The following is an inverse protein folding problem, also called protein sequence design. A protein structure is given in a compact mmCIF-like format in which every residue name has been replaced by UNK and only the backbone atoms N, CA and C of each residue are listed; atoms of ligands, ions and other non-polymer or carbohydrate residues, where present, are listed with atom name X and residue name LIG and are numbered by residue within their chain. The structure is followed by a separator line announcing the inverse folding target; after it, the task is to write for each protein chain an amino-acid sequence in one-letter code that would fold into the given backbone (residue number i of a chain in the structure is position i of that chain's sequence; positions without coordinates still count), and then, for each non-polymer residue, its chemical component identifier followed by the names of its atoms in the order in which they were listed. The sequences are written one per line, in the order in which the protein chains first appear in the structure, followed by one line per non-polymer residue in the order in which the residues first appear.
data_IF_722628223253
#
_entry.id   IF_722628223253
#
_cell.length_a   1.000
_cell.length_b   1.000
_cell.length_c   1.000
_cell.angle_alpha   90.00
_cell.angle_beta   90.00
_cell.angle_gamma   90.00
#
_symmetry.space_group_name_H-M   'P 1'
#
loop_
_entity.id
_entity.type
_entity.pdbx_description
1 polymer ?
#
# COMPACT_ATOMS: atom_id res chain seq x y z
N UNK A 1 24.06 3.39 20.42
CA UNK A 1 23.96 3.88 19.01
C UNK A 1 23.26 5.15 19.31
N UNK A 2 23.77 6.29 18.39
CA UNK A 2 23.12 7.65 18.25
C UNK A 2 22.04 7.73 17.09
N UNK A 3 20.75 7.83 17.61
CA UNK A 3 19.96 7.76 17.04
C UNK A 3 19.73 8.77 15.40
N UNK A 4 19.28 7.93 14.10
CA UNK A 4 19.37 9.27 13.25
C UNK A 4 18.86 10.67 13.15
N UNK A 5 19.74 12.02 13.01
CA UNK A 5 18.97 13.00 13.31
C UNK A 5 17.85 13.27 12.41
N UNK A 6 17.18 13.53 13.10
CA UNK A 6 16.15 13.76 12.39
C UNK A 6 15.74 15.19 12.26
N UNK A 7 15.15 15.77 11.17
CA UNK A 7 15.03 17.16 10.68
C UNK A 7 13.30 17.75 10.84
N UNK A 8 13.55 18.07 11.72
CA UNK A 8 12.06 19.35 12.07
C UNK A 8 11.61 20.11 11.25
N UNK A 9 9.96 19.38 11.18
CA UNK A 9 9.30 20.37 10.48
C UNK A 9 8.64 21.08 11.13
N UNK A 10 8.09 22.40 11.16
CA UNK A 10 7.30 22.79 12.11
C UNK A 10 5.29 22.48 11.76
N UNK A 11 5.06 21.59 12.37
CA UNK A 11 3.71 21.22 12.99
C UNK A 11 2.68 22.08 12.24
N UNK A 12 2.77 22.97 12.38
CA UNK A 12 1.43 25.04 11.72
C UNK A 12 1.80 24.56 10.76
N UNK A 13 3.14 24.65 10.22
CA UNK A 13 2.93 24.80 8.77
C UNK A 13 2.57 23.78 7.75
N UNK A 14 2.28 22.28 8.27
CA UNK A 14 1.54 21.11 7.93
C UNK A 14 0.45 21.42 7.09
N UNK A 15 -0.51 22.28 7.88
CA UNK A 15 -1.82 22.50 7.31
C UNK A 15 -2.03 23.06 6.08
N UNK A 16 -0.98 24.05 5.76
CA UNK A 16 -0.93 24.99 4.63
C UNK A 16 -0.51 24.07 2.86
N UNK A 17 -0.01 23.16 3.71
CA UNK A 17 0.89 22.68 2.90
C UNK A 17 0.45 21.01 1.89
N UNK A 18 -0.56 20.88 3.08
CA UNK A 18 -0.81 19.43 3.18
C UNK A 18 -2.64 19.67 2.73
N UNK A 19 -2.74 18.13 1.77
CA UNK A 19 -4.48 17.56 1.83
C UNK A 19 -5.29 17.98 3.24
N UNK A 20 -6.00 18.59 2.96
CA UNK A 20 -7.13 19.00 3.90
C UNK A 20 -8.61 18.42 3.81
N UNK A 21 -8.52 17.22 4.50
CA UNK A 21 -9.94 16.52 4.56
C UNK A 21 -11.23 17.28 5.39
N UNK A 22 -12.35 17.55 5.03
CA UNK A 22 -13.47 17.80 5.07
C UNK A 22 -14.43 16.67 6.17
N UNK A 23 -14.47 15.96 6.74
CA UNK A 23 -15.05 15.19 7.47
C UNK A 23 -16.23 15.69 8.34
N UNK A 24 -17.37 16.00 8.17
CA UNK A 24 -18.05 17.35 9.63
C UNK A 24 -18.44 16.17 9.93
N UNK A 25 -19.06 14.64 9.97
CA UNK A 25 -19.69 13.90 10.59
C UNK A 25 -18.64 13.08 11.79
N UNK A 26 -17.62 13.01 11.04
CA UNK A 26 -16.26 12.18 12.14
C UNK A 26 -14.91 12.96 11.55
N UNK A 27 -15.54 13.90 12.61
CA UNK A 27 -14.16 15.25 13.54
C UNK A 27 -13.02 14.66 14.18
N UNK A 28 -12.96 13.35 14.89
CA UNK A 28 -12.25 12.26 15.15
C UNK A 28 -11.43 11.75 14.37
N UNK A 29 -11.88 11.35 13.37
CA UNK A 29 -10.98 10.99 12.08
C UNK A 29 -10.25 12.17 11.28
N UNK A 30 -10.63 13.33 11.24
CA UNK A 30 -9.93 14.45 10.90
C UNK A 30 -8.67 14.55 11.86
N UNK A 31 -8.83 14.58 13.51
CA UNK A 31 -7.63 14.51 14.50
C UNK A 31 -6.74 13.25 13.95
N UNK A 32 -6.78 12.31 14.19
CA UNK A 32 -6.22 10.96 13.56
C UNK A 32 -5.37 11.50 12.51
N UNK A 33 -6.07 12.35 11.18
CA UNK A 33 -5.42 12.47 9.87
C UNK A 33 -4.06 13.40 10.61
N UNK A 34 -4.58 14.22 11.18
CA UNK A 34 -3.54 15.84 11.22
C UNK A 34 -2.39 14.84 12.24
N UNK A 35 -2.58 14.07 13.03
CA UNK A 35 -1.60 13.22 14.32
C UNK A 35 -0.97 12.26 13.61
N UNK A 36 -1.62 11.93 12.57
CA UNK A 36 -0.53 11.29 11.54
C UNK A 36 0.49 11.93 10.70
N UNK A 37 0.08 12.96 10.24
CA UNK A 37 1.06 13.92 9.68
C UNK A 37 1.78 14.52 10.90
N UNK A 38 1.71 14.86 11.77
CA UNK A 38 2.73 15.93 13.05
C UNK A 38 3.92 14.40 13.11
N UNK A 39 3.21 13.05 13.27
CA UNK A 39 4.28 11.95 13.51
C UNK A 39 5.04 11.64 12.47
N UNK A 40 4.27 12.07 11.14
CA UNK A 40 5.21 11.09 10.00
C UNK A 40 6.49 12.45 9.64
N UNK A 41 6.06 13.69 9.93
CA UNK A 41 7.03 14.97 10.18
C UNK A 41 8.49 14.32 10.78
N UNK A 42 8.05 13.90 11.98
CA UNK A 42 9.21 13.43 12.70
C UNK A 42 9.66 12.13 12.02
N UNK A 43 9.78 11.47 11.05
CA UNK A 43 10.02 10.30 10.42
C UNK A 43 11.24 11.09 8.97
N UNK A 44 11.29 12.28 9.06
CA UNK A 44 12.24 12.52 8.32
C UNK A 44 13.99 12.65 8.91
N UNK A 45 14.49 12.16 8.02
CA UNK A 45 16.63 11.46 8.16
C UNK A 45 17.04 12.37 7.29
N UNK A 46 18.33 12.59 7.79
CA UNK A 46 19.67 13.06 7.00
C UNK A 46 20.78 12.02 7.16
N UNK A 47 20.95 11.61 5.56
CA UNK A 47 22.06 10.55 5.25
C UNK A 47 23.17 11.62 5.89
N UNK A 48 23.96 10.48 5.77
CA UNK A 48 25.26 10.69 6.34
C UNK A 48 26.80 10.51 5.22
N UNK A 49 27.95 11.09 5.48
CA UNK A 49 29.06 10.62 4.46
C UNK A 49 29.38 9.24 4.65
N UNK A 50 28.95 8.32 6.01
CA UNK A 50 29.43 6.78 6.55
C UNK A 50 28.67 6.13 5.51
N UNK A 51 27.30 6.44 5.64
CA UNK A 51 26.39 5.75 4.93
C UNK A 51 25.49 5.85 3.52
N UNK A 52 25.95 7.33 2.95
CA UNK A 52 26.12 7.33 1.39
C UNK A 52 24.53 7.36 1.58
N UNK A 53 23.51 7.75 2.40
CA UNK A 53 21.87 8.20 1.92
C UNK A 53 21.70 9.52 1.46
N UNK A 54 20.63 9.55 1.00
CA UNK A 54 20.28 10.87 0.41
C UNK A 54 20.45 11.88 1.55
N UNK A 55 20.74 13.04 1.73
CA UNK A 55 20.73 14.64 2.45
C UNK A 55 19.50 14.48 3.05
N UNK A 56 18.35 13.68 2.78
CA UNK A 56 16.80 14.03 3.46
C UNK A 56 16.03 12.92 2.62
N UNK A 57 15.23 11.94 3.19
CA UNK A 57 15.00 11.22 2.67
C UNK A 57 13.42 10.47 4.37
N UNK A 58 12.43 9.65 3.94
CA UNK A 58 11.53 9.40 5.06
C UNK A 58 11.75 8.10 5.24
N UNK A 59 12.04 7.43 6.71
CA UNK A 59 12.49 6.35 7.07
C UNK A 59 10.95 6.55 8.20
N UNK A 60 10.74 4.46 8.03
CA UNK A 60 9.99 4.00 9.19
C UNK A 60 9.77 4.15 10.42
N UNK A 61 11.11 4.71 10.82
CA UNK A 61 11.54 5.19 12.18
C UNK A 61 11.60 4.08 13.15
N UNK A 62 12.49 2.88 12.56
CA UNK A 62 12.68 1.43 13.30
C UNK A 62 13.74 1.57 13.80
N UNK A 63 14.91 2.32 14.84
CA UNK A 63 16.08 2.53 14.84
C UNK A 63 17.21 2.53 14.14
N UNK A 64 16.74 3.13 13.31
CA UNK A 64 17.95 3.68 11.92
C UNK A 64 18.20 2.65 10.72
N UNK A 65 17.85 1.92 10.42
CA UNK A 65 17.81 0.93 9.35
C UNK A 65 16.74 1.21 8.17
N UNK A 66 16.95 1.39 7.06
CA UNK A 66 16.03 1.58 6.17
C UNK A 66 15.30 0.28 5.50
N UNK A 67 14.04 0.30 5.56
CA UNK A 67 13.64 -1.30 4.89
C UNK A 67 12.84 -0.95 3.86
N UNK A 68 12.64 -1.97 2.65
CA UNK A 68 12.20 -1.97 1.60
C UNK A 68 10.98 -2.22 1.49
N UNK A 69 10.34 -3.02 2.53
CA UNK A 69 8.92 -3.04 2.65
C UNK A 69 8.16 -1.69 3.09
N UNK A 70 8.53 -1.66 4.25
CA UNK A 70 7.95 -0.34 4.74
C UNK A 70 8.27 1.13 3.46
N UNK A 71 9.35 1.47 3.01
CA UNK A 71 9.33 2.34 2.25
C UNK A 71 8.16 2.16 1.39
N UNK A 72 8.00 1.18 0.67
CA UNK A 72 7.02 0.98 -0.53
C UNK A 72 6.12 1.23 -0.40
N UNK A 73 5.03 1.20 1.01
CA UNK A 73 4.10 1.28 1.84
C UNK A 73 4.20 3.30 2.01
N UNK A 74 5.38 3.31 2.66
CA UNK A 74 5.13 4.65 2.76
C UNK A 74 5.13 5.86 1.53
N UNK A 75 5.42 5.12 0.41
CA UNK A 75 5.51 6.08 -0.78
C UNK A 75 3.45 6.04 -1.25
N UNK A 76 2.97 4.78 -0.80
CA UNK A 76 1.43 4.71 -0.40
C UNK A 76 0.73 6.04 -0.20
N UNK A 77 0.99 7.15 1.32
CA UNK A 77 0.69 8.01 1.81
C UNK A 77 1.52 9.14 1.58
N UNK A 78 2.86 9.05 1.64
CA UNK A 78 3.91 10.14 1.19
C UNK A 78 3.51 10.89 0.23
N UNK A 79 3.43 10.25 -0.93
CA UNK A 79 2.60 10.76 -1.95
C UNK A 79 2.03 12.23 -2.32
N UNK A 80 1.10 12.31 -1.17
CA UNK A 80 0.10 13.18 -0.95
C UNK A 80 0.89 14.67 -0.04
N UNK A 81 2.29 14.08 0.53
CA UNK A 81 3.16 15.56 1.11
C UNK A 81 3.74 16.73 0.30
N UNK A 82 3.56 16.11 -1.01
CA UNK A 82 4.40 16.70 -2.32
C UNK A 82 5.86 16.32 -2.08
N UNK A 83 6.28 17.70 -1.39
CA UNK A 83 8.17 17.61 -0.78
C UNK A 83 8.36 17.49 0.89
N UNK A 84 7.29 17.57 1.50
CA UNK A 84 7.05 17.18 3.09
C UNK A 84 8.32 15.88 3.40
N UNK A 85 7.36 14.77 2.73
CA UNK A 85 8.18 13.69 3.11
C UNK A 85 8.97 13.09 1.96
N UNK A 86 10.02 13.70 2.21
CA UNK A 86 10.96 13.31 0.73
C UNK A 86 10.94 11.46 0.39
N UNK A 87 10.32 10.49 -0.20
CA UNK A 87 9.64 10.07 -0.98
C UNK A 87 10.64 9.58 -1.40
N UNK A 88 11.11 9.67 -2.52
CA UNK A 88 11.64 9.94 -3.42
C UNK A 88 13.39 9.53 -3.64
N UNK A 89 13.67 10.30 -2.74
CA UNK A 89 15.02 10.07 -2.16
C UNK A 89 15.18 8.68 -1.26
N UNK A 90 13.91 8.16 -0.63
CA UNK A 90 13.98 7.18 0.28
C UNK A 90 14.25 5.78 -0.62
N UNK A 91 12.98 5.96 -1.66
CA UNK A 91 13.29 4.85 -3.14
C UNK A 91 15.00 4.62 -3.54
N UNK A 92 15.30 6.19 -3.77
CA UNK A 92 16.69 6.37 -4.25
C UNK A 92 18.02 5.81 -3.25
N UNK A 93 17.37 5.68 -2.19
CA UNK A 93 18.14 5.03 -1.08
C UNK A 93 19.06 3.40 -1.41
N UNK A 94 17.65 3.01 -2.12
CA UNK A 94 17.76 1.34 -2.54
C UNK A 94 18.54 0.92 -3.55
N UNK A 95 17.54 1.78 -4.68
CA UNK A 95 18.04 2.19 -6.28
C UNK A 95 19.73 2.38 -6.17
N UNK A 96 20.34 3.23 -5.70
CA UNK A 96 21.61 3.38 -5.33
C UNK A 96 22.46 2.59 -4.89
N UNK A 97 21.95 1.94 -4.14
CA UNK A 97 22.72 0.47 -4.00
C UNK A 97 22.47 -0.63 -4.47
N UNK A 98 21.89 -0.86 -5.72
CA UNK A 98 21.91 -2.07 -5.98
C UNK A 98 23.03 -2.68 -6.75
N UNK A 99 23.36 -4.48 -6.79
CA UNK A 99 24.36 -4.69 -7.12
C UNK A 99 24.25 -4.81 -8.42
N UNK A 100 25.29 -5.03 -9.39
CA UNK A 100 25.40 -5.23 -10.53
C UNK A 100 24.80 -6.35 -10.95
N UNK A 101 24.40 -7.50 -10.27
CA UNK A 101 23.68 -8.52 -10.81
C UNK A 101 22.12 -7.72 -10.32
N UNK A 102 22.11 -6.48 -10.03
CA UNK A 102 20.81 -6.66 -10.00
C UNK A 102 19.52 -6.72 -8.52
N UNK A 103 20.35 -7.38 -7.44
CA UNK A 103 20.19 -7.26 -6.19
C UNK A 103 19.94 -6.01 -5.22
N UNK A 104 18.70 -6.12 -4.94
CA UNK A 104 18.49 -4.81 -3.73
C UNK A 104 18.39 -5.84 -2.51
N UNK A 105 18.71 -5.10 -1.39
CA UNK A 105 18.63 -5.80 0.01
C UNK A 105 17.43 -5.54 0.67
N UNK A 106 16.92 -6.40 1.36
CA UNK A 106 15.17 -6.07 2.27
C UNK A 106 15.64 -4.97 2.85
N UNK A 107 17.25 -4.52 3.49
CA UNK A 107 17.27 -3.66 4.93
C UNK A 107 18.78 -3.24 4.65
N UNK A 108 18.76 -1.65 4.67
CA UNK A 108 20.63 -1.46 5.06
C UNK A 108 20.61 -0.79 6.11
N UNK A 109 21.56 -0.95 6.68
CA UNK A 109 22.27 -0.12 8.02
C UNK A 109 22.51 1.22 8.15
N UNK A 110 21.89 1.78 9.02
CA UNK A 110 21.83 3.30 8.99
C UNK A 110 23.29 3.70 9.46
N UNK A 111 23.92 3.10 10.22
CA UNK A 111 25.38 3.73 10.64
C UNK A 111 26.48 3.43 9.01
N UNK A 112 26.13 2.79 8.38
CA UNK A 112 27.32 2.39 6.93
C UNK A 112 26.58 2.29 5.92
N UNK A 113 25.43 1.76 5.93
CA UNK A 113 24.84 1.78 4.55
C UNK A 113 24.48 0.11 3.74
N UNK A 114 25.60 -0.76 4.88
CA UNK A 114 25.73 -1.75 4.52
C UNK A 114 24.78 -3.08 4.70
N UNK A 115 24.16 -3.75 3.81
CA UNK A 115 23.42 -4.99 3.99
C UNK A 115 22.97 -5.06 5.43
N UNK A 116 22.10 -5.39 5.90
CA UNK A 116 21.95 -6.69 7.11
C UNK A 116 22.08 -8.17 7.02
N UNK A 117 21.11 -8.97 6.23
CA UNK A 117 21.07 -9.97 5.22
C UNK A 117 22.29 -10.32 4.60
N UNK A 118 22.49 -11.05 4.84
CA UNK A 118 23.61 -11.84 3.71
C UNK A 118 23.03 -12.49 2.08
N UNK A 119 23.22 -11.95 1.29
CA UNK A 119 23.15 -11.58 -0.10
C UNK A 119 22.88 -13.49 -0.52
N UNK A 120 21.55 -13.73 -0.63
CA UNK A 120 21.16 -14.79 -1.67
C UNK A 120 20.50 -16.11 0.05
N UNK A 121 20.41 -15.38 1.11
CA UNK A 121 19.68 -15.95 2.39
C UNK A 121 18.02 -15.79 1.82
N UNK A 122 17.11 -16.59 2.48
CA UNK A 122 15.79 -16.51 2.23
C UNK A 122 15.28 -14.85 2.61
N UNK A 123 15.97 -14.33 3.71
CA UNK A 123 15.37 -13.18 4.29
C UNK A 123 16.47 -11.50 3.75
N UNK A 124 17.30 -12.27 2.70
CA UNK A 124 17.66 -11.04 2.27
C UNK A 124 16.99 -10.17 1.04
N UNK A 125 15.83 -10.07 0.84
CA UNK A 125 15.20 -9.28 -0.24
C UNK A 125 13.43 -9.35 0.99
N UNK A 126 12.73 -8.44 0.26
CA UNK A 126 11.48 -8.23 0.83
C UNK A 126 10.40 -8.52 -0.48
N UNK A 127 9.44 -8.42 -0.74
CA UNK A 127 8.34 -8.76 -1.81
C UNK A 127 8.61 -7.20 -2.87
N UNK A 128 8.75 -7.71 -3.91
CA UNK A 128 8.87 -7.02 -5.24
C UNK A 128 7.82 -5.38 -5.57
N UNK A 129 7.87 -4.92 -4.43
CA UNK A 129 7.12 -3.35 -4.36
C UNK A 129 7.44 -1.95 -4.86
N UNK A 130 8.60 -2.06 -5.43
CA UNK A 130 9.18 -0.88 -6.03
C UNK A 130 8.19 -0.29 -7.08
N UNK A 131 8.22 -1.02 -8.14
CA UNK A 131 7.77 -0.51 -9.27
C UNK A 131 5.97 -0.58 -9.13
N UNK A 132 4.95 -0.85 -8.02
CA UNK A 132 4.08 -0.56 -7.80
C UNK A 132 4.00 1.06 -6.99
N UNK A 133 5.36 0.73 -6.17
CA UNK A 133 5.71 2.25 -5.03
C UNK A 133 5.55 3.67 -6.48
N UNK A 134 6.45 3.68 -6.96
CA UNK A 134 7.15 4.24 -8.10
C UNK A 134 5.47 4.49 -9.04
N UNK A 135 4.51 3.73 -9.11
CA UNK A 135 3.57 3.70 -9.82
C UNK A 135 3.06 4.62 -9.48
N UNK A 136 2.59 4.18 -7.92
CA UNK A 136 1.81 4.92 -6.80
C UNK A 136 2.08 6.50 -7.12
N UNK A 137 3.03 6.86 -7.37
CA UNK A 137 3.65 8.45 -7.10
C UNK A 137 3.56 9.14 -8.18
N UNK A 138 3.62 8.24 -9.93
CA UNK A 138 3.74 8.69 -10.93
C UNK A 138 2.18 9.03 -11.09
N UNK A 139 1.28 8.48 -10.58
CA UNK A 139 -0.31 8.53 -10.73
C UNK A 139 -0.99 10.06 -10.00
N UNK A 140 0.15 10.44 -9.25
CA UNK A 140 -0.05 11.74 -9.06
C UNK A 140 0.33 13.18 -9.27
N UNK A 141 1.56 12.44 -9.65
CA UNK A 141 2.58 13.98 -10.31
C UNK A 141 2.27 13.81 -11.70
N UNK A 142 2.40 12.41 -12.72
CA UNK A 142 2.54 12.35 -14.01
C UNK A 142 3.75 12.68 -14.47
N UNK A 143 5.54 12.50 -13.65
CA UNK A 143 6.49 12.30 -14.47
C UNK A 143 6.74 11.01 -14.38
N UNK A 144 6.58 11.18 -16.26
CA UNK A 144 6.95 10.00 -16.60
C UNK A 144 8.79 10.11 -16.54
N UNK A 145 9.64 11.23 -16.38
CA UNK A 145 11.41 11.30 -16.61
C UNK A 145 11.40 10.27 -15.42
N UNK A 146 10.86 10.92 -14.11
CA UNK A 146 11.53 9.91 -13.18
C UNK A 146 10.67 7.99 -13.24
N UNK A 147 10.09 7.68 -14.09
CA UNK A 147 10.03 6.33 -14.35
C UNK A 147 11.39 6.12 -15.03
N UNK A 148 11.90 7.19 -16.31
CA UNK A 148 12.71 6.67 -17.10
C UNK A 148 14.29 6.27 -16.57
N UNK A 149 14.20 7.18 -15.40
CA UNK A 149 15.28 7.29 -14.66
C UNK A 149 15.57 6.35 -13.80
N UNK A 150 14.65 5.45 -13.11
CA UNK A 150 14.44 4.19 -12.28
C UNK A 150 14.43 3.23 -12.80
N UNK A 151 13.89 3.39 -14.21
CA UNK A 151 13.33 1.94 -15.45
C UNK A 151 14.56 1.15 -15.47
N UNK A 152 16.13 1.07 -15.29
CA UNK A 152 17.28 -0.14 -15.46
C UNK A 152 17.50 -0.77 -14.13
N UNK A 153 17.05 -0.09 -13.50
CA UNK A 153 16.93 -0.40 -11.37
C UNK A 153 15.61 -1.16 -11.31
N UNK A 154 14.43 -1.31 -11.83
CA UNK A 154 13.16 -2.30 -11.67
C UNK A 154 13.49 -3.15 -12.44
N UNK A 155 13.79 -2.98 -13.82
CA UNK A 155 14.37 -4.06 -14.32
C UNK A 155 15.37 -5.09 -13.96
N UNK A 156 16.06 -4.56 -13.61
CA UNK A 156 17.60 -5.44 -13.07
C UNK A 156 16.83 -6.16 -12.08
N UNK A 157 16.49 -5.82 -10.80
CA UNK A 157 15.79 -6.41 -9.79
C UNK A 157 15.02 -7.39 -10.58
N UNK A 158 14.06 -6.98 -11.33
CA UNK A 158 12.61 -8.18 -11.54
C UNK A 158 13.58 -9.48 -11.97
N UNK A 159 14.75 -9.30 -12.72
CA UNK A 159 15.09 -10.15 -13.39
C UNK A 159 16.20 -11.01 -12.41
N UNK A 160 16.70 -10.28 -11.40
CA UNK A 160 17.30 -11.01 -9.94
C UNK A 160 16.55 -11.86 -9.08
N UNK A 161 15.16 -11.44 -9.07
CA UNK A 161 14.01 -12.09 -8.63
C UNK A 161 13.53 -13.26 -9.15
N UNK A 162 13.39 -13.09 -10.62
CA UNK A 162 13.10 -14.40 -11.77
C UNK A 162 14.04 -15.53 -11.31
N UNK A 163 15.48 -14.75 -11.38
CA UNK A 163 16.52 -15.93 -11.98
C UNK A 163 16.94 -16.68 -10.13
N UNK A 164 16.36 -15.90 -9.04
CA UNK A 164 17.25 -16.25 -7.37
C UNK A 164 16.14 -16.70 -6.71
N UNK A 165 14.58 -16.48 -6.89
CA UNK A 165 13.47 -16.90 -6.39
C UNK A 165 11.92 -17.35 -6.84
N UNK A 166 12.64 -17.66 -8.50
CA UNK A 166 11.62 -18.39 -9.18
C UNK A 166 11.78 -20.18 -8.87
N UNK A 167 10.89 -21.18 -8.50
CA UNK A 167 10.68 -22.30 -8.36
C UNK A 167 10.68 -23.24 -10.13
N UNK A 168 11.20 -24.39 -9.80
CA UNK A 168 10.87 -25.51 -11.11
C UNK A 168 9.71 -25.14 -11.95
N UNK A 169 8.23 -24.47 -10.63
CA UNK A 169 6.84 -24.93 -11.10
C UNK A 169 6.62 -23.36 -12.08
N UNK A 170 7.44 -22.03 -11.70
CA UNK A 170 7.42 -21.15 -11.62
C UNK A 170 6.58 -20.31 -11.11
N UNK A 171 6.90 -20.96 -9.91
CA UNK A 171 6.16 -19.52 -8.49
C UNK A 171 7.37 -19.42 -7.78
N UNK A 172 6.83 -18.47 -7.15
CA UNK A 172 8.28 -18.15 -6.04
C UNK A 172 8.25 -18.24 -4.78
N UNK A 173 9.64 -18.74 -4.06
CA UNK A 173 9.85 -18.70 -2.77
C UNK A 173 10.31 -17.74 -2.06
N UNK A 174 10.29 -17.33 -0.40
CA UNK A 174 10.25 -16.47 0.40
C UNK A 174 10.41 -17.34 1.68
N UNK A 175 10.81 -16.27 2.58
CA UNK A 175 11.07 -16.90 3.97
C UNK A 175 9.94 -16.19 5.13
N UNK A 176 9.64 -16.44 6.22
CA UNK A 176 8.59 -15.23 6.90
C UNK A 176 9.12 -14.01 6.89
N UNK A 177 10.53 -13.87 7.56
CA UNK A 177 11.37 -12.95 7.72
C UNK A 177 11.47 -11.55 6.28
N UNK A 178 11.23 -12.90 5.32
CA UNK A 178 11.37 -12.04 3.69
C UNK A 178 9.92 -11.47 3.31
N UNK A 179 8.81 -12.24 3.37
CA UNK A 179 7.88 -11.75 3.21
C UNK A 179 6.93 -10.97 4.11
N UNK A 180 7.82 -10.13 4.61
CA UNK A 180 7.81 -9.04 5.80
C UNK A 180 6.59 -9.16 6.77
N UNK A 181 6.06 -10.34 6.80
CA UNK A 181 5.22 -11.04 8.01
C UNK A 181 6.22 -11.70 8.94
N UNK A 182 6.94 -11.13 9.60
CA UNK A 182 8.10 -11.61 10.23
C UNK A 182 7.99 -13.32 11.18
N UNK A 183 6.93 -13.14 11.50
CA UNK A 183 6.46 -14.19 12.99
C UNK A 183 5.50 -15.44 12.41
N UNK A 184 4.95 -15.12 10.89
CA UNK A 184 3.70 -15.88 10.58
C UNK A 184 4.11 -17.10 10.99
N UNK A 185 2.96 -18.19 10.51
CA UNK A 185 3.10 -19.34 10.97
C UNK A 185 3.38 -20.45 9.45
N UNK A 186 3.71 -19.62 8.76
CA UNK A 186 3.62 -20.02 7.41
C UNK A 186 5.19 -20.75 6.66
N UNK A 187 5.37 -21.39 6.08
CA UNK A 187 6.43 -22.19 6.09
C UNK A 187 6.51 -23.60 4.36
N UNK A 188 5.19 -22.73 3.66
CA UNK A 188 5.87 -23.30 2.02
C UNK A 188 6.85 -23.27 1.41
N UNK A 189 7.24 -24.20 0.41
CA UNK A 189 8.19 -23.88 -0.37
C UNK A 189 7.68 -22.71 -1.38
N UNK A 190 6.40 -22.70 -2.02
CA UNK A 190 6.37 -21.71 -2.36
C UNK A 190 5.07 -20.78 -1.90
N UNK A 191 5.46 -19.75 -2.00
CA UNK A 191 4.70 -18.78 -1.26
C UNK A 191 3.34 -17.90 -2.18
N UNK A 192 2.24 -18.01 -1.98
CA UNK A 192 0.97 -17.39 -2.53
C UNK A 192 1.44 -15.65 -2.86
N UNK A 193 1.48 -14.88 -1.56
CA UNK A 193 1.41 -14.11 -1.38
C UNK A 193 2.86 -13.24 -3.06
N UNK A 194 4.27 -14.50 -2.09
CA UNK A 194 5.28 -13.31 -3.07
C UNK A 194 5.09 -13.49 -4.68
N UNK A 195 4.12 -14.95 -4.58
CA UNK A 195 4.00 -14.96 -6.40
C UNK A 195 2.94 -14.55 -7.28
N UNK A 196 2.09 -13.89 -6.07
CA UNK A 196 0.95 -12.38 -6.32
C UNK A 196 1.50 -11.54 -6.75
N UNK A 197 2.54 -10.90 -6.07
CA UNK A 197 3.33 -9.92 -5.61
C UNK A 197 4.00 -9.63 -6.96
N UNK A 198 5.07 -10.96 -7.51
CA UNK A 198 5.40 -10.72 -8.40
C UNK A 198 4.69 -10.73 -9.59
N UNK A 199 3.17 -11.46 -9.88
CA UNK A 199 2.39 -11.08 -10.90
C UNK A 199 1.98 -9.37 -10.57
N UNK A 200 1.90 -8.97 -9.85
CA UNK A 200 1.57 -7.94 -9.23
C UNK A 200 2.71 -6.48 -9.64
N UNK A 201 4.18 -6.99 -9.73
CA UNK A 201 5.09 -6.68 -9.90
C UNK A 201 5.29 -6.37 -11.40
N UNK A 202 4.69 -7.72 -12.55
CA UNK A 202 5.14 -7.65 -14.02
C UNK A 202 3.71 -6.52 -14.34
N UNK A 203 2.70 -6.50 -13.74
CA UNK A 203 1.49 -5.86 -14.49
C UNK A 203 2.00 -4.42 -14.50
N UNK A 204 2.41 -4.03 -13.38
CA UNK A 204 2.68 -2.66 -12.99
C UNK A 204 4.36 -2.39 -13.99
N UNK A 205 5.24 -2.79 -14.23
CA UNK A 205 6.41 -3.04 -15.15
C UNK A 205 6.05 -2.74 -16.26
N UNK A 206 4.63 -3.97 -16.99
CA UNK A 206 4.17 -3.77 -18.48
C UNK A 206 3.56 -2.19 -18.73
N UNK A 207 2.92 -1.67 -17.52
CA UNK A 207 2.17 -0.29 -17.25
C UNK A 207 3.31 0.76 -17.26
N UNK A 208 4.31 0.37 -16.88
CA UNK A 208 5.59 1.59 -16.40
C UNK A 208 6.00 1.76 -18.26
N UNK A 209 6.35 0.05 -18.69
CA UNK A 209 7.27 0.46 -20.27
C UNK A 209 5.98 0.83 -21.14
N UNK A 210 4.86 1.30 -20.72
CA UNK A 210 3.73 1.17 -22.16
C UNK A 210 4.68 3.21 -21.94
N UNK A 211 3.92 3.43 -20.29
CA UNK A 211 4.36 5.06 -20.09
C UNK A 211 5.88 5.65 -21.30
N UNK A 212 6.72 4.80 -20.72
CA UNK A 212 8.11 4.98 -21.48
C UNK A 212 7.95 4.76 -23.15
N UNK A 213 6.71 4.26 -23.91
CA UNK A 213 6.87 3.84 -25.10
C UNK A 213 7.90 2.58 -25.36
N UNK A 214 8.37 1.30 -24.96
CA UNK A 214 9.00 0.44 -25.12
C UNK A 214 7.95 -0.87 -24.89
N UNK A 215 7.74 -1.02 -26.12
CA UNK A 215 6.86 -1.72 -26.33
C UNK A 215 7.56 -3.45 -25.90
N UNK A 216 8.44 -3.31 -26.56
CA UNK A 216 9.19 -4.92 -25.88
C UNK A 216 8.77 -4.97 -24.84
N UNK A 217 9.57 -4.03 -23.71
CA UNK A 217 8.85 -4.46 -22.23
C UNK A 217 7.51 -4.44 -21.82
N UNK A 218 6.50 -3.88 -22.62
CA UNK A 218 5.41 -4.38 -22.62
C UNK A 218 4.78 -5.82 -22.74
N UNK A 219 5.57 -5.92 -24.18
CA UNK A 219 5.44 -7.57 -24.45
C UNK A 219 5.88 -8.88 -23.29
N UNK A 220 6.89 -8.27 -23.15
CA UNK A 220 8.00 -9.59 -21.78
C UNK A 220 7.20 -9.28 -20.65
N UNK A 221 7.04 -8.20 -20.00
CA UNK A 221 5.97 -8.00 -18.76
C UNK A 221 4.67 -8.31 -18.88
N UNK A 222 3.80 -8.16 -19.82
CA UNK A 222 2.51 -8.61 -19.91
C UNK A 222 2.25 -10.69 -20.11
N UNK A 223 3.45 -10.96 -20.39
CA UNK A 223 3.85 -12.12 -20.63
C UNK A 223 3.87 -12.54 -19.74
N UNK A 224 4.83 -12.26 -18.87
CA UNK A 224 4.96 -12.88 -17.40
C UNK A 224 4.04 -12.75 -16.56
N UNK A 225 3.58 -11.56 -16.49
CA UNK A 225 1.80 -11.44 -15.86
C UNK A 225 0.62 -12.08 -15.97
N UNK A 226 0.56 -12.59 -17.47
CA UNK A 226 -0.22 -13.64 -17.89
C UNK A 226 0.29 -15.40 -17.25
N UNK A 227 1.35 -15.48 -17.25
CA UNK A 227 1.86 -16.56 -17.10
C UNK A 227 2.20 -17.11 -15.49
N UNK A 228 2.24 -15.69 -15.07
CA UNK A 228 1.95 -16.08 -13.33
C UNK A 228 0.52 -16.19 -13.14
N UNK A 229 -0.16 -14.98 -13.40
CA UNK A 229 -1.81 -15.56 -13.53
C UNK A 229 -2.05 -16.87 -13.59
N UNK A 230 -1.90 -17.65 -14.58
CA UNK A 230 -2.73 -18.51 -14.93
C UNK A 230 -1.54 -19.64 -14.07
N UNK A 231 -0.64 -19.63 -13.90
CA UNK A 231 0.46 -20.62 -12.83
C UNK A 231 -0.42 -20.89 -11.20
N UNK A 232 -0.32 -19.22 -10.95
CA UNK A 232 -0.82 -19.37 -9.33
C UNK A 232 -2.39 -19.76 -9.33
N UNK A 233 -3.01 -19.38 -9.96
CA UNK A 233 -4.44 -19.40 -10.05
C UNK A 233 -4.64 -21.70 -10.93
N UNK A 234 -3.79 -21.66 -11.35
CA UNK A 234 -3.67 -23.47 -11.36
C UNK A 234 -3.13 -24.03 -10.40
N UNK A 235 -2.05 -24.00 -9.38
CA UNK A 235 -1.59 -24.52 -8.51
C UNK A 235 -1.51 -24.17 -6.96
N UNK A 236 -2.17 -22.79 -7.15
CA UNK A 236 -2.13 -22.38 -5.36
C UNK A 236 -3.75 -22.16 -5.35
N UNK A 237 -4.60 -21.76 -6.45
CA UNK A 237 -6.24 -21.96 -5.75
C UNK A 237 -6.43 -23.35 -5.38
N UNK A 238 -7.42 -22.90 -4.22
CA UNK A 238 -8.33 -24.39 -3.56
C UNK A 238 -10.09 -23.78 -3.87
N UNK A 239 -10.60 -24.47 -5.20
CA UNK A 239 -11.81 -24.33 -4.86
C UNK A 239 -12.85 -24.54 -4.13
N UNK A 240 -12.97 -26.17 -3.55
CA UNK A 240 -13.63 -26.29 -2.61
C UNK A 240 -13.38 -25.21 -1.08
N UNK A 241 -11.81 -24.79 -0.90
CA UNK A 241 -11.64 -23.65 0.11
C UNK A 241 -12.11 -22.43 -0.39
N UNK A 242 -11.99 -22.15 -1.19
CA UNK A 242 -12.09 -20.66 -1.55
C UNK A 242 -11.26 -19.66 -1.55
N UNK A 243 -9.81 -20.36 -1.66
CA UNK A 243 -8.77 -19.52 -1.16
C UNK A 243 -7.00 -19.92 -1.95
N UNK A 244 -6.13 -19.18 -1.85
CA UNK A 244 -5.06 -19.57 -2.24
C UNK A 244 -4.40 -20.24 -0.87
N UNK A 245 -3.37 -21.44 -1.60
CA UNK A 245 -2.40 -21.64 -0.50
C UNK A 245 -1.00 -21.40 -0.57
N UNK A 246 -0.13 -21.64 0.35
CA UNK A 246 1.24 -21.59 0.04
C UNK A 246 1.36 -23.49 -0.62
N UNK A 247 2.39 -23.62 -0.95
CA UNK A 247 2.76 -25.18 -1.18
C UNK A 247 3.96 -25.47 -1.25
N UNK A 248 3.95 -27.07 -0.30
CA UNK A 248 5.06 -27.38 0.53
C UNK A 248 5.93 -27.76 -1.18
N UNK A 249 7.34 -28.53 -0.80
CA UNK A 249 8.14 -29.22 -1.83
C UNK A 249 7.35 -30.04 -3.04
N UNK A 250 6.21 -30.87 -2.37
CA UNK A 250 5.73 -31.43 -3.16
C UNK A 250 4.60 -31.11 -3.64
N UNK A 251 4.21 -29.80 -4.23
CA UNK A 251 3.28 -29.04 -4.43
C UNK A 251 1.80 -28.99 -3.87
N UNK A 252 1.52 -29.77 -2.30
CA UNK A 252 0.94 -29.63 -1.49
C UNK A 252 -0.03 -28.41 -0.84
N UNK A 253 -1.11 -28.40 -1.12
CA UNK A 253 -1.86 -27.21 0.00
C UNK A 253 -0.64 -26.94 1.71
N UNK A 254 -0.62 -26.18 2.00
CA UNK A 254 0.08 -25.75 3.38
C UNK A 254 -1.32 -24.62 3.77
N UNK A 255 -2.39 -25.45 4.37
CA UNK A 255 -3.16 -24.66 4.82
C UNK A 255 -3.20 -23.51 5.99
N UNK A 256 -2.27 -22.66 6.19
CA UNK A 256 -2.65 -21.63 6.89
C UNK A 256 -3.21 -20.09 6.57
N UNK A 257 -4.42 -20.01 7.05
CA UNK A 257 -5.41 -18.70 6.89
C UNK A 257 -4.98 -17.57 7.28
N UNK A 258 -3.85 -17.03 6.43
CA UNK A 258 -3.42 -15.33 6.32
C UNK A 258 -3.99 -14.50 5.44
N UNK A 259 -4.04 -13.04 5.86
CA UNK A 259 -4.14 -12.21 4.53
C UNK A 259 -3.12 -12.24 3.27
N UNK A 260 -2.39 -13.05 3.09
CA UNK A 260 -1.68 -13.20 2.11
C UNK A 260 -2.22 -13.21 0.74
N UNK A 261 -3.72 -14.20 0.61
CA UNK A 261 -3.93 -15.03 -0.41
C UNK A 261 -4.75 -13.36 -0.87
N UNK A 262 -5.70 -12.64 -0.40
CA UNK A 262 -5.99 -11.30 -0.75
C UNK A 262 -5.42 -10.06 -1.63
N UNK A 263 -4.00 -10.44 -1.38
CA UNK A 263 -3.16 -9.62 -2.93
C UNK A 263 -3.82 -10.18 -4.16
N UNK A 264 -4.00 -11.46 -4.67
CA UNK A 264 -4.80 -11.71 -5.71
C UNK A 264 -5.51 -10.78 -6.07
N UNK A 265 -6.81 -9.90 -5.53
CA UNK A 265 -7.51 -8.77 -5.65
C UNK A 265 -6.91 -7.88 -6.39
N UNK A 266 -5.64 -7.47 -5.44
CA UNK A 266 -5.05 -6.10 -6.12
C UNK A 266 -4.27 -6.79 -7.09
N UNK A 267 -3.64 -7.74 -7.76
CA UNK A 267 -2.94 -8.03 -8.44
C UNK A 267 -3.82 -8.29 -10.16
N UNK A 268 -4.93 -8.46 -9.49
CA UNK A 268 -5.81 -8.75 -10.77
C UNK A 268 -6.41 -10.04 -11.48
N UNK A 269 -5.36 -11.05 -10.46
CA UNK A 269 -5.36 -12.39 -10.88
C UNK A 269 -6.52 -13.16 -11.01
N UNK A 270 -7.89 -12.96 -10.10
CA UNK A 270 -8.66 -13.57 -10.03
C UNK A 270 -9.69 -13.30 -10.91
N UNK A 271 -10.98 -14.31 -10.86
CA UNK A 271 -12.06 -14.54 -11.43
C UNK A 271 -13.34 -14.15 -11.01
N UNK A 272 -14.52 -13.58 -10.98
CA UNK A 272 -15.47 -13.03 -10.27
C UNK A 272 -16.30 -13.97 -9.42
N UNK A 273 -15.82 -15.45 -9.84
CA UNK A 273 -16.37 -16.47 -8.75
C UNK A 273 -15.29 -16.48 -7.84
N UNK A 274 -14.34 -16.12 -8.18
CA UNK A 274 -12.84 -16.47 -6.92
C UNK A 274 -12.97 -14.83 -5.85
N UNK A 275 -13.85 -13.85 -6.72
CA UNK A 275 -13.89 -12.55 -5.68
C UNK A 275 -14.77 -12.89 -5.33
N UNK A 276 -15.97 -13.61 -5.08
CA UNK A 276 -17.03 -13.74 -4.41
C UNK A 276 -16.58 -14.77 -2.90
N UNK A 277 -15.68 -15.43 -3.36
CA UNK A 277 -15.44 -17.18 -2.40
C UNK A 277 -14.40 -16.02 -1.08
N UNK A 278 -13.39 -14.88 -1.73
CA UNK A 278 -12.55 -14.21 -1.06
C UNK A 278 -13.70 -13.52 -0.40
N UNK A 279 -14.29 -12.79 -1.16
CA UNK A 279 -15.31 -12.31 -0.06
C UNK A 279 -15.78 -12.43 1.14
N UNK A 280 -16.52 -13.54 1.08
CA UNK A 280 -16.93 -14.26 1.75
C UNK A 280 -15.90 -14.43 3.01
N UNK A 281 -14.43 -14.86 2.85
CA UNK A 281 -13.73 -15.04 3.85
C UNK A 281 -13.33 -13.45 4.37
N UNK A 282 -13.50 -12.45 3.85
CA UNK A 282 -13.48 -11.08 4.39
C UNK A 282 -14.57 -10.21 5.15
N UNK A 283 -15.55 -11.49 4.51
CA UNK A 283 -17.07 -10.70 5.57
C UNK A 283 -17.32 -12.05 6.96
N UNK A 284 -16.41 -12.93 7.22
CA UNK A 284 -16.75 -13.87 8.12
C UNK A 284 -16.14 -13.38 9.19
N UNK A 285 -17.36 -13.28 10.23
CA UNK A 285 -16.97 -12.49 11.89
C UNK A 285 -15.92 -13.20 12.37
N UNK A 286 -16.05 -15.01 12.36
CA UNK A 286 -15.35 -16.18 12.89
C UNK A 286 -13.73 -16.56 12.07
N UNK A 287 -13.74 -15.02 10.85
CA UNK A 287 -11.84 -15.33 10.21
C UNK A 287 -11.48 -13.73 10.36
N UNK A 288 -11.83 -13.09 9.18
CA UNK A 288 -11.48 -11.57 9.40
C UNK A 288 -12.39 -10.57 9.38
N UNK A 289 -13.25 -10.73 9.51
CA UNK A 289 -14.25 -9.43 9.40
C UNK A 289 -14.48 -9.54 11.60
N UNK A 290 -13.31 -9.05 11.99
CA UNK A 290 -13.32 -8.28 13.34
C UNK A 290 -13.70 -7.40 13.97
N UNK A 291 -13.85 -6.75 15.19
CA UNK A 291 -14.10 -5.81 15.55
C UNK A 291 -12.97 -4.69 15.48
N UNK A 292 -12.12 -4.78 14.75
CA UNK A 292 -10.68 -3.97 14.08
C UNK A 292 -10.26 -4.94 12.85
N UNK A 293 -10.92 -4.69 11.62
CA UNK A 293 -11.01 -5.57 10.86
C UNK A 293 -9.54 -5.52 9.75
N UNK A 294 -9.45 -7.68 9.63
CA UNK A 294 -8.26 -8.00 8.86
C UNK A 294 -7.11 -8.39 9.31
N UNK A 295 -7.15 -9.02 10.39
CA UNK A 295 -5.98 -9.30 10.82
C UNK A 295 -5.32 -10.15 10.22
N UNK A 296 -4.07 -10.46 10.41
CA UNK A 296 -3.07 -11.32 9.48
C UNK A 296 -3.13 -12.40 9.23
N UNK A 297 -3.56 -12.80 10.14
CA UNK A 297 -4.20 -14.56 10.74
C UNK A 297 -5.69 -14.33 10.83
N UNK A 298 -6.75 -15.33 10.42
CA UNK A 298 -7.92 -15.30 10.55
C UNK A 298 -8.12 -16.26 12.02
N UNK A 299 -8.89 -15.55 12.95
CA UNK A 299 -9.31 -15.79 14.18
C UNK A 299 -10.38 -16.99 14.11
N UNK A 300 -10.32 -18.05 13.53
CA UNK A 300 -10.72 -19.33 13.90
C UNK A 300 -9.14 -20.10 12.97
N UNK A 301 -8.03 -19.28 13.15
CA UNK A 301 -6.97 -20.47 12.89
C UNK A 301 -6.24 -20.64 14.20
N UNK A 302 -5.87 -21.91 14.15
CA UNK A 302 -4.90 -22.65 15.60
C UNK A 302 -4.06 -21.63 15.97
N UNK A 303 -3.22 -20.95 15.55
CA UNK A 303 -2.36 -20.21 15.72
C UNK A 303 -2.63 -18.70 16.35
N UNK A 304 -4.03 -18.38 16.01
CA UNK A 304 -4.38 -16.74 16.15
C UNK A 304 -4.31 -16.58 17.73
N UNK A 305 -3.51 -15.44 17.81
CA UNK A 305 -3.58 -14.77 19.40
C UNK A 305 -4.09 -13.27 19.45
N UNK A 306 -5.37 -13.38 20.15
CA UNK A 306 -5.80 -12.27 20.46
C UNK A 306 -5.51 -10.65 20.75
N UNK A 307 -3.91 -11.01 21.21
CA UNK A 307 -3.31 -9.96 21.56
C UNK A 307 -2.43 -9.00 20.13
N UNK A 308 -2.82 -10.16 19.65
CA UNK A 308 -2.18 -10.24 18.12
C UNK A 308 -1.05 -10.89 18.09
N UNK A 309 0.52 -10.85 18.90
CA UNK A 309 1.67 -11.30 18.78
C UNK A 309 1.98 -11.22 17.52
N UNK A 310 2.60 -9.97 17.59
CA UNK A 310 2.90 -9.01 15.96
C UNK A 310 1.88 -9.97 14.47
N UNK A 311 2.84 -10.59 13.87
CA UNK A 311 1.72 -10.96 12.96
C UNK A 311 0.77 -12.56 12.70
N UNK A 312 0.76 -12.66 14.55
CA UNK A 312 0.12 -14.08 14.31
C UNK A 312 -1.83 -13.71 14.93
N UNK A 313 -2.08 -12.58 14.58
CA UNK A 313 -3.72 -12.04 14.53
C UNK A 313 -3.59 -10.44 14.82
N UNK A 314 -2.56 -9.74 14.75
CA UNK A 314 -2.71 -8.28 14.99
C UNK A 314 -3.20 -7.87 13.54
N UNK A 315 -3.70 -6.55 13.48
CA UNK A 315 -4.18 -5.50 12.80
C UNK A 315 -3.13 -4.43 11.93
N UNK A 316 -2.80 -4.69 10.74
CA UNK A 316 -1.78 -4.19 10.68
C UNK A 316 -2.39 -2.95 9.25
N UNK A 317 -1.83 -1.88 9.22
CA UNK A 317 -2.33 -0.88 8.19
C UNK A 317 -1.73 -1.25 6.73
N UNK A 318 -1.03 -1.77 6.49
CA UNK A 318 -0.52 -2.45 5.40
C UNK A 318 -1.27 -3.42 4.49
N UNK A 319 -1.13 -4.74 5.45
CA UNK A 319 -2.09 -5.55 5.03
C UNK A 319 -3.71 -5.31 4.71
N UNK A 320 -4.36 -4.20 5.50
CA UNK A 320 -5.21 -3.68 5.44
C UNK A 320 -5.71 -2.60 3.88
N UNK A 321 -4.69 -1.91 3.75
CA UNK A 321 -4.49 -0.87 2.55
C UNK A 321 -4.49 -2.00 1.29
N UNK A 322 -3.85 -2.86 0.87
CA UNK A 322 -3.57 -3.67 0.12
C UNK A 322 -4.91 -4.58 -0.16
N UNK A 323 -5.82 -5.06 1.24
CA UNK A 323 -7.12 -6.02 0.78
C UNK A 323 -7.80 -4.75 0.70
N UNK A 324 -8.52 -3.24 0.98
CA UNK A 324 -9.03 -2.37 -0.10
C UNK A 324 -8.87 -1.89 -0.80
N UNK A 325 -7.30 -1.69 -1.75
CA UNK A 325 -6.95 -1.43 -2.60
C UNK A 325 -7.79 -2.42 -3.54
N UNK A 326 -7.68 -3.85 -3.26
CA UNK A 326 -7.93 -4.77 -4.47
C UNK A 326 -9.32 -4.80 -3.92
N UNK A 327 -10.07 -4.46 -2.96
CA UNK A 327 -11.51 -4.31 -2.88
C UNK A 327 -12.42 -3.03 -4.12
N UNK A 328 -11.03 -2.33 -3.84
CA UNK A 328 -11.83 -0.97 -5.21
C UNK A 328 -11.16 -2.20 -6.93
N UNK A 329 -10.39 -2.91 -6.54
CA UNK A 329 -10.18 -2.99 -8.05
C UNK A 329 -11.76 -4.16 -8.70
N UNK A 330 -12.05 -4.47 -7.49
CA UNK A 330 -12.70 -5.59 -7.92
C UNK A 330 -14.48 -4.89 -8.09
N UNK A 331 -14.58 -3.59 -7.60
CA UNK A 331 -16.07 -3.18 -7.47
C UNK A 331 -16.53 -3.51 -6.09
N UNK A 332 -16.32 -3.87 -5.13
CA UNK A 332 -16.70 -3.84 -3.76
C UNK A 332 -16.00 -2.23 -2.80
N UNK A 333 -16.37 -1.21 -3.75
CA UNK A 333 -16.51 0.00 -2.41
C UNK A 333 -17.14 0.28 -1.39
N UNK A 334 -18.03 -0.33 -1.58
CA UNK A 334 -19.15 0.16 -0.19
C UNK A 334 -18.13 -0.59 1.35
N UNK A 335 -18.56 -2.09 0.92
CA UNK A 335 -17.45 -3.13 1.34
C UNK A 335 -15.93 -2.19 2.19
N UNK A 336 -14.97 -1.94 0.98
CA UNK A 336 -13.90 -1.09 1.48
C UNK A 336 -14.10 -0.11 2.42
N UNK A 337 -15.15 1.11 2.07
CA UNK A 337 -15.43 2.09 2.65
C UNK A 337 -15.54 1.33 4.62
N UNK A 338 -16.69 0.49 4.40
CA UNK A 338 -16.98 0.13 5.98
C UNK A 338 -15.62 -0.64 6.69
N UNK A 339 -14.94 -1.07 6.00
CA UNK A 339 -13.57 -1.27 6.40
C UNK A 339 -12.72 -0.75 6.99
N UNK A 340 -12.74 0.58 6.08
CA UNK A 340 -11.97 1.40 6.51
C UNK A 340 -12.17 2.07 7.82
N UNK A 341 -13.40 2.42 7.85
CA UNK A 341 -14.74 2.84 8.31
C UNK A 341 -13.97 2.36 10.03
N UNK A 342 -14.59 1.21 10.18
CA UNK A 342 -13.40 0.30 11.56
C UNK A 342 -12.35 0.74 11.94
N UNK A 343 -11.68 0.18 10.78
CA UNK A 343 -10.17 1.04 11.13
C UNK A 343 -10.08 2.10 11.58
N UNK A 344 -10.51 2.99 10.75
CA UNK A 344 -10.10 4.65 11.77
C UNK A 344 -10.53 4.61 12.76
N UNK A 345 -12.26 4.16 13.17
CA UNK A 345 -12.75 4.03 14.37
C UNK A 345 -11.78 3.14 15.62
N UNK A 346 -11.09 1.84 15.37
CA UNK A 346 -10.31 1.40 16.22
C UNK A 346 -8.91 2.21 16.61
N UNK A 347 -8.41 3.02 15.52
CA UNK A 347 -7.21 4.07 15.72
C UNK A 347 -7.53 4.81 16.13
N UNK A 348 -8.87 5.41 15.94
CA UNK A 348 -9.40 6.69 16.93
C UNK A 348 -9.36 6.56 18.51
N UNK A 349 -9.99 5.43 18.91
CA UNK A 349 -10.42 4.73 20.26
C UNK A 349 -9.10 4.39 20.47
N UNK A 350 -7.67 3.94 20.26
CA UNK A 350 -6.42 3.75 20.59
C UNK A 350 -5.51 5.13 20.83
N UNK A 351 -5.57 6.11 19.98
CA UNK A 351 -5.55 7.25 19.57
C UNK A 351 -6.07 8.11 21.27
N UNK A 352 -7.48 8.37 21.79
CA UNK A 352 -7.73 8.90 22.48
C UNK A 352 -7.18 8.28 24.05
N UNK A 353 -7.33 6.73 24.25
CA UNK A 353 -6.96 5.80 25.12
C UNK A 353 -5.16 6.44 25.64
N UNK A 354 -4.26 6.19 24.54
CA UNK A 354 -3.03 6.06 24.60
C UNK A 354 -2.42 7.46 24.28
N UNK A 355 -2.76 8.49 23.76
CA UNK A 355 -2.38 9.63 22.77
C UNK A 355 -1.62 9.55 21.73
N UNK A 356 -1.57 8.78 21.08
CA UNK A 356 -0.42 8.06 20.42
C UNK A 356 -0.77 7.55 18.70
N UNK A 357 -0.32 7.13 17.93
CA UNK A 357 -0.38 5.77 16.92
C UNK A 357 0.73 4.64 16.93
N UNK A 358 -0.13 3.33 17.05
CA UNK A 358 0.77 2.41 17.32
C UNK A 358 1.18 1.61 16.10
N UNK A 359 1.88 0.83 15.85
CA UNK A 359 2.62 0.29 15.09
C UNK A 359 1.62 -0.75 14.59
N UNK A 360 0.73 -1.37 15.11
CA UNK A 360 0.00 -2.73 14.92
C UNK A 360 -1.23 -3.00 16.02
N UNK A 361 -2.70 -3.29 15.69
CA UNK A 361 -3.59 -2.95 16.59
C UNK A 361 -3.85 -4.22 16.73
N UNK A 362 -5.04 -4.31 17.95
CA UNK A 362 -5.51 -6.12 18.22
C UNK A 362 -6.99 -5.67 17.28
N UNK A 363 -7.11 -7.38 17.01
CA UNK A 363 -8.63 -7.24 16.31
C UNK A 363 -10.17 -7.38 16.92
N UNK A 364 -9.78 -7.79 18.15
CA UNK A 364 -11.06 -7.94 18.93
C UNK A 364 -11.16 -7.02 20.14
N UNK A 365 -10.17 -6.21 20.11
CA UNK A 365 -10.20 -5.03 20.70
C UNK A 365 -9.71 -3.80 20.74
N UNK A 366 -10.67 -2.47 20.71
CA UNK A 366 -9.68 -1.46 20.28
C UNK A 366 -8.13 -0.95 21.38
N UNK A 367 -7.54 -1.96 21.15
CA UNK A 367 -6.31 -1.39 21.42
C UNK A 367 -5.18 -1.72 21.11
N UNK A 368 -3.97 -1.37 21.03
CA UNK A 368 -2.63 -1.53 20.52
C UNK A 368 -2.02 -2.93 20.25
N UNK A 369 -1.47 -3.19 19.69
CA UNK A 369 -1.06 -4.88 19.69
C UNK A 369 -0.01 -5.33 20.98
N UNK A 370 0.20 -6.43 20.97
CA UNK A 370 1.40 -7.01 21.45
C UNK A 370 2.38 -7.64 21.05
N UNK A 371 3.60 -7.44 20.80
CA UNK A 371 4.50 -6.48 20.97
C UNK A 371 3.60 -5.75 19.59
N UNK A 372 4.14 -4.14 20.05
CA UNK A 372 3.83 -3.06 19.24
C UNK A 372 4.39 -1.30 19.80
N UNK A 373 4.92 -0.69 18.94
CA UNK A 373 5.59 0.32 18.56
C UNK A 373 4.75 1.43 18.84
N UNK A 374 4.21 2.35 19.93
CA UNK A 374 4.11 3.85 19.83
C UNK A 374 4.72 4.93 19.05
N UNK A 375 4.36 5.93 18.62
CA UNK A 375 4.63 6.97 18.16
C UNK A 375 4.70 6.83 16.43
N UNK A 376 4.46 5.53 15.88
CA UNK A 376 4.81 5.21 14.32
C UNK A 376 3.10 5.28 13.55
N UNK A 377 4.15 5.91 12.48
CA UNK A 377 3.48 6.59 11.60
C UNK A 377 3.99 5.42 10.10
N UNK A 378 4.96 5.09 10.22
CA UNK A 378 5.65 4.28 8.76
C UNK A 378 4.73 3.63 8.18
N UNK A 379 3.69 2.20 8.21
CA UNK A 379 2.76 2.05 7.57
C UNK A 379 1.44 2.52 8.32
N UNK A 380 1.79 2.70 9.20
CA UNK A 380 0.20 3.16 9.88
C UNK A 380 -0.51 4.59 9.62
N UNK A 381 0.45 5.25 8.82
CA UNK A 381 -0.39 6.53 8.12
C UNK A 381 -0.55 6.21 7.03
N UNK A 382 -0.91 4.98 6.54
CA UNK A 382 -1.80 4.31 5.65
C UNK A 382 -3.25 4.39 5.44
N UNK A 383 -3.74 4.14 6.87
CA UNK A 383 -5.06 4.82 7.38
C UNK A 383 -5.72 5.50 7.42
N UNK A 384 -5.06 6.62 8.26
CA UNK A 384 -5.30 8.07 8.41
C UNK A 384 -5.14 8.77 6.98
N UNK A 385 -4.34 9.02 6.13
CA UNK A 385 -3.78 9.59 5.19
C UNK A 385 -4.70 8.92 3.67
N UNK A 386 -3.55 8.41 3.33
CA UNK A 386 -4.63 6.87 2.17
C UNK A 386 -5.76 6.92 2.36
N UNK A 387 -5.87 6.04 2.98
CA UNK A 387 -7.59 5.23 3.17
C UNK A 387 -8.39 6.32 3.02
N UNK A 388 -8.69 7.65 3.84
CA UNK A 388 -9.30 8.66 4.15
C UNK A 388 -9.62 9.57 2.77
N UNK A 389 -7.78 9.54 1.88
CA UNK A 389 -8.33 10.39 1.05
C UNK A 389 -9.32 8.95 -0.58
N UNK A 390 -8.58 8.25 0.01
CA UNK A 390 -8.77 6.78 -1.69
C UNK A 390 -10.32 6.15 -1.09
N UNK A 391 -10.61 6.49 -0.12
CA UNK A 391 -12.14 5.78 0.23
C UNK A 391 -13.26 6.08 0.96
N UNK A 392 -12.14 6.72 1.83
CA UNK A 392 -13.79 7.56 2.85
C UNK A 392 -14.45 8.70 1.62
N UNK A 393 -13.43 9.43 1.07
CA UNK A 393 -13.60 10.36 0.35
C UNK A 393 -14.40 10.13 -1.19
N UNK A 394 -12.96 8.96 -1.17
CA UNK A 394 -13.27 7.99 -2.26
C UNK A 394 -12.66 8.17 -3.86
N UNK A 395 -11.50 9.07 -3.65
CA UNK A 395 -10.68 9.63 -4.53
C UNK A 395 -9.52 9.10 -5.20
N UNK A 396 -9.74 8.56 -6.73
CA UNK A 396 -7.99 8.36 -7.55
C UNK A 396 -7.55 8.81 -8.42
N UNK A 397 -6.63 9.35 -8.23
CA UNK A 397 -5.93 10.27 -9.14
C UNK A 397 -4.75 9.18 -10.19
N UNK A 398 -5.34 9.84 -11.36
CA UNK A 398 -4.39 9.18 -12.76
C UNK A 398 -3.90 10.78 -13.06
N UNK A 399 -3.23 11.45 -12.88
CA UNK A 399 -2.28 12.76 -13.38
C UNK A 399 -2.39 12.47 -14.80
N UNK A 400 -1.79 11.27 -14.88
CA UNK A 400 -1.10 10.97 -16.34
C UNK A 400 -1.72 11.28 -18.02
N UNK A 401 -3.67 10.94 -17.31
CA UNK A 401 -4.38 10.74 -17.95
C UNK A 401 -5.29 12.18 -17.94
N UNK A 402 -4.93 12.76 -16.82
CA UNK A 402 -5.72 14.22 -16.77
C UNK A 402 -7.28 13.16 -15.88
N UNK A 403 -7.24 12.41 -15.44
CA UNK A 403 -8.71 11.82 -15.02
C UNK A 403 -8.52 12.06 -13.61
N UNK A 404 -9.74 11.80 -12.97
CA UNK A 404 -10.01 11.52 -11.31
C UNK A 404 -11.07 10.47 -11.05
N UNK A 405 -11.20 9.24 -10.69
CA UNK A 405 -12.07 8.78 -10.47
C UNK A 405 -12.83 9.26 -9.15
N UNK A 406 -13.82 9.35 -8.97
CA UNK A 406 -14.70 9.61 -7.19
C UNK A 406 -15.69 8.59 -7.17
N UNK A 407 -15.47 7.95 -6.37
CA UNK A 407 -16.67 7.04 -5.30
C UNK A 407 -17.13 7.70 -4.54
N UNK A 408 -18.01 8.09 -4.88
CA UNK A 408 -18.72 9.03 -4.10
C UNK A 408 -19.52 8.74 -2.69
N UNK A 409 -19.23 8.87 -1.51
CA UNK A 409 -19.72 8.34 -0.57
C UNK A 409 -21.24 9.02 -0.41
N UNK A 410 -22.07 8.35 0.69
CA UNK A 410 -23.46 8.76 0.87
C UNK A 410 -23.40 10.13 1.49
N UNK A 411 -22.68 10.32 2.05
CA UNK A 411 -22.67 11.50 3.52
C UNK A 411 -21.53 12.88 2.78
N UNK A 412 -21.87 14.03 3.39
CA UNK A 412 -21.31 14.77 2.46
C UNK A 412 -19.78 15.03 3.11
N UNK A 413 -18.85 15.20 2.18
CA UNK A 413 -16.88 14.70 2.34
C UNK A 413 -16.34 15.42 1.45
N UNK A 414 -15.12 15.93 1.44
CA UNK A 414 -14.08 16.92 0.44
C UNK A 414 -13.08 16.46 0.85
N UNK A 415 -12.10 17.21 0.08
CA UNK A 415 -10.45 17.27 0.18
C UNK A 415 -10.56 18.99 -0.60
N UNK A 416 -9.39 19.63 0.30
CA UNK A 416 -8.82 20.63 -0.64
C UNK A 416 -7.47 20.51 -0.45
N UNK A 417 -6.54 21.09 -1.30
CA UNK A 417 -5.52 21.06 -1.35
C UNK A 417 -4.48 19.77 -1.74
N UNK A 418 -5.29 18.87 -2.73
CA UNK A 418 -4.80 17.66 -2.88
C UNK A 418 -3.69 17.87 -4.62
N UNK A 419 -2.75 17.32 -3.97
CA UNK A 419 -1.60 17.54 -5.16
C UNK A 419 -2.35 17.08 -6.68
N UNK A 420 -2.24 17.96 -7.64
CA UNK A 420 -2.75 17.70 -8.59
C UNK A 420 -1.74 18.47 -10.00
N UNK A 421 -0.82 17.52 -10.73
CA UNK A 421 0.26 18.40 -11.87
C UNK A 421 0.61 19.36 -11.32
N UNK A 422 1.46 19.66 -10.35
CA UNK A 422 2.22 20.48 -9.84
C UNK A 422 1.22 21.55 -8.81
N UNK A 423 0.62 21.31 -9.36
CA UNK A 423 -1.09 22.46 -8.55
C UNK A 423 -2.13 21.78 -7.40
N UNK A 424 -2.82 22.30 -7.48
CA UNK A 424 -4.04 21.60 -5.96
C UNK A 424 -5.22 21.01 -7.30
N UNK A 425 -5.62 20.28 -6.39
CA UNK A 425 -7.49 20.04 -7.00
C UNK A 425 -8.58 19.89 -5.79
N UNK A 426 -9.66 20.30 -5.36
CA UNK A 426 -10.54 20.36 -4.52
C UNK A 426 -11.41 20.12 -4.72
N UNK A 427 -12.14 18.91 -4.08
CA UNK A 427 -13.33 18.37 -4.60
C UNK A 427 -14.44 18.08 -2.89
N UNK A 428 -15.48 18.53 -3.28
CA UNK A 428 -16.61 18.42 -2.01
C UNK A 428 -18.00 17.89 -2.86
N UNK A 429 -18.60 16.85 -2.30
CA UNK A 429 -19.69 16.17 -2.68
C UNK A 429 -20.56 16.78 -1.37
N UNK A 430 -22.09 17.05 -1.74
CA UNK A 430 -23.08 16.90 -0.60
C UNK A 430 -24.10 16.30 -1.35
N UNK A 431 -25.20 16.43 -0.45
CA UNK A 431 -26.26 15.27 -0.86
C UNK A 431 -26.83 15.70 -2.62
N UNK A 432 -26.63 16.70 -2.98
CA UNK A 432 -27.22 16.82 -4.64
C UNK A 432 -26.29 17.43 -5.65
N UNK A 433 -24.77 17.60 -5.02
CA UNK A 433 -23.97 18.59 -5.27
C UNK A 433 -22.39 17.96 -5.72
N UNK A 434 -21.77 17.79 -6.72
CA UNK A 434 -20.07 17.64 -6.36
C UNK A 434 -20.32 18.76 -7.03
N UNK A 435 -18.82 19.15 -6.30
CA UNK A 435 -18.42 20.76 -6.60
C UNK A 435 -16.28 20.29 -6.46
N UNK A 436 -16.29 20.65 -7.75
CA UNK A 436 -14.83 20.44 -8.12
C UNK A 436 -14.22 22.03 -8.66
N UNK A 437 -12.70 22.32 -8.13
CA UNK A 437 -11.88 23.09 -8.56
C UNK A 437 -10.75 22.37 -9.40
N UNK A 438 -10.18 22.72 -10.57
CA UNK A 438 -8.90 22.48 -11.05
C UNK A 438 -8.65 23.28 -11.67
N UNK A 439 -6.92 23.43 -11.68
CA UNK A 439 -6.40 24.62 -12.30
C UNK A 439 -6.27 24.15 -13.86
N UNK A 440 -6.81 22.77 -14.20
CA UNK A 440 -6.76 22.13 -15.59
C UNK A 440 -7.85 21.78 -16.27
N UNK A 441 -8.54 21.32 -16.95
CA UNK A 441 -9.15 20.22 -17.53
C UNK A 441 -8.67 19.15 -16.93
N UNK A 442 -9.57 18.08 -16.67
CA UNK A 442 -9.73 17.37 -16.32
C UNK A 442 -11.54 16.36 -16.78
N UNK A 443 -10.86 14.91 -17.12
CA UNK A 443 -12.21 13.68 -16.60
C UNK A 443 -12.38 13.67 -15.63
N UNK A 444 -13.72 13.37 -15.04
CA UNK A 444 -14.19 12.79 -13.85
C UNK A 444 -15.12 11.85 -13.94
N UNK A 445 -14.55 10.51 -13.51
CA UNK A 445 -14.99 9.65 -13.62
C UNK A 445 -15.91 9.41 -12.08
N UNK A 446 -17.25 9.49 -12.45
CA UNK A 446 -18.21 9.88 -10.55
C UNK A 446 -18.63 8.59 -10.62
N UNK A 447 -18.60 7.27 -9.71
CA UNK A 447 -19.03 6.35 -9.03
C UNK A 447 -20.41 6.67 -7.94
N UNK A 448 -21.27 6.25 -8.26
CA UNK A 448 -22.05 7.25 -6.83
C UNK A 448 -23.83 5.44 -6.68
N UNK A 449 -23.13 4.97 -5.76
CA UNK A 449 -24.14 3.59 -6.02
C UNK A 449 -24.14 2.87 -7.16
N UNK A 450 -25.27 2.64 -8.04
CA UNK A 450 -25.43 1.99 -9.56
C UNK A 450 -24.83 2.74 -10.38
N UNK A 451 -24.86 4.16 -10.07
CA UNK A 451 -24.46 5.48 -11.32
C UNK A 451 -22.88 5.42 -11.59
N UNK A 452 -22.77 5.69 -13.05
CA UNK A 452 -21.63 5.88 -13.72
C UNK A 452 -21.99 6.83 -14.67
N UNK A 453 -20.87 7.97 -14.69
CA UNK A 453 -20.84 9.01 -15.55
C UNK A 453 -19.76 9.49 -15.55
N UNK A 454 -19.24 9.71 -16.97
CA UNK A 454 -17.54 10.20 -17.31
C UNK A 454 -18.08 12.14 -18.13
N UNK A 455 -17.37 12.88 -17.18
CA UNK A 455 -17.65 14.07 -17.32
C UNK A 455 -16.54 15.02 -17.65
N UNK A 456 -16.30 15.85 -18.94
CA UNK A 456 -15.42 16.45 -19.03
C UNK A 456 -16.06 17.97 -17.76
N UNK A 457 -14.85 18.36 -17.46
CA UNK A 457 -14.30 19.05 -16.35
C UNK A 457 -13.64 20.31 -16.36
N UNK A 458 -14.06 21.51 -17.29
CA UNK A 458 -13.13 22.39 -17.28
C UNK A 458 -12.44 23.04 -16.34
N UNK A 459 -11.02 24.07 -16.57
CA UNK A 459 -10.41 24.66 -15.41
C UNK A 459 -11.32 25.75 -14.79
N UNK A 460 -10.94 26.05 -13.57
CA UNK A 460 -11.46 26.49 -12.74
C UNK A 460 -12.59 25.94 -11.49
N UNK A 461 -13.32 26.36 -11.32
CA UNK A 461 -14.71 25.74 -10.01
C UNK A 461 -16.12 25.27 -10.77
N UNK A 462 -16.55 24.44 -10.72
CA UNK A 462 -17.88 23.75 -11.16
C UNK A 462 -18.26 22.90 -10.09
N UNK A 463 -19.55 22.73 -10.43
CA UNK A 463 -20.92 22.40 -9.70
C UNK A 463 -21.37 21.63 -10.79
N UNK A 464 -21.57 20.11 -10.38
CA UNK A 464 -22.42 19.39 -10.67
C UNK A 464 -23.71 18.63 -10.25
N UNK A 465 -24.02 18.82 -10.79
CA UNK A 465 -25.54 17.86 -9.63
C UNK A 465 -24.94 16.44 -9.34
N UNK A 466 -24.98 15.98 -8.18
CA UNK A 466 -25.11 14.40 -8.29
C UNK A 466 -26.40 13.31 -8.84
N UNK A 467 -25.80 12.22 -9.54
CA UNK A 467 -27.09 11.74 -9.79
C UNK A 467 -28.01 11.03 -9.08
N UNK A 468 -28.88 11.04 -9.43
CA UNK A 468 -30.42 10.91 -8.46
C UNK A 468 -30.49 9.65 -8.53
#
# INVERSE_FOLDING_TARGET
MTEPTGIYIDPSSLRERLPRPYLPNNPAWETLYWRAWELGAKMVRAGTPTNSFAPQYVDAAFGGNIFQWDTCFIAAFARYSRELLPILPALDNFYGRQDADGYIAREYRWENGANLWAKGSGDSCNPPLFAWAEWLVYQIHGNAERLRQVWPQLDAYYHWLTKNRRLDNGLYWITDMGSGMDNTPRYGAAWCDYSIQQALNALTMSRIAAVLGDDAGVQTYRTEYETLKMQINTLMWDENDGMYWDLDAGDLAMKVKTVAPFWALLAEITTPAQNQKLLAHLHDPDEFWRTHPFPTLAANDRWYKTHGDYWLGAVWAPTNYMIVRGLHTIGADDFAREAVARHLDAMVAVLDSTGTIWENYRADEMAAGIPARPDFVGWSGLGPIAMVIETIIGIDLDAPNNTVTWRVPPQSVGVENLPWHGGRLDLFCSADNLRIWSPKPLTLKVIDGPHRLTLEILAGERTVERPS
#
